data_IF_802820256158
#
_entry.id   IF_802820256158
#
_cell.length_a   1.000
_cell.length_b   1.000
_cell.length_c   1.000
_cell.angle_alpha   90.00
_cell.angle_beta   90.00
_cell.angle_gamma   90.00
#
_symmetry.space_group_name_H-M   'P 1'
#
loop_
_entity.id
_entity.type
_entity.pdbx_description
1 polymer ?
#
# COMPACT_ATOMS: atom_id res chain seq x y z
N UNK A 1 22.66 5.04 26.08
CA UNK A 1 23.41 4.32 25.07
C UNK A 1 21.87 4.31 23.59
N UNK A 2 22.05 4.56 22.26
CA UNK A 2 20.63 4.37 21.41
C UNK A 2 21.28 2.43 21.77
N UNK A 3 19.69 2.39 21.02
CA UNK A 3 19.09 1.16 20.63
C UNK A 3 18.80 0.81 19.39
N UNK A 4 19.36 0.17 18.89
CA UNK A 4 19.36 -0.58 17.64
C UNK A 4 17.90 -1.41 16.91
N UNK A 5 16.64 -0.72 16.34
CA UNK A 5 15.80 -1.66 15.77
C UNK A 5 15.84 -1.79 14.61
N UNK A 6 15.54 -3.17 13.94
CA UNK A 6 15.58 -3.57 12.73
C UNK A 6 13.86 -3.65 12.61
N UNK A 7 13.49 -3.66 11.87
CA UNK A 7 11.94 -3.97 11.65
C UNK A 7 11.92 -4.68 9.96
N UNK A 8 11.57 -5.60 9.83
CA UNK A 8 11.41 -6.44 8.61
C UNK A 8 10.03 -6.41 8.26
N UNK A 9 9.53 -5.84 7.44
CA UNK A 9 7.86 -5.72 7.03
C UNK A 9 7.95 -6.80 5.53
N UNK A 10 6.85 -7.14 5.62
CA UNK A 10 6.30 -7.83 4.51
C UNK A 10 4.49 -7.80 4.44
N UNK A 11 4.76 -7.42 3.40
CA UNK A 11 2.80 -7.66 2.73
C UNK A 11 2.95 -5.97 2.25
N UNK A 12 1.42 -5.55 2.50
CA UNK A 12 0.67 -4.62 2.11
C UNK A 12 1.31 -3.40 2.69
N UNK A 13 0.40 -1.96 1.95
CA UNK A 13 1.16 -0.79 2.39
C UNK A 13 0.76 0.24 3.84
N UNK A 14 -0.56 -1.10 4.64
CA UNK A 14 -0.58 -0.72 5.56
C UNK A 14 0.43 -1.41 6.74
N UNK A 15 0.83 -2.53 6.18
CA UNK A 15 2.01 -3.45 7.45
C UNK A 15 3.14 -2.24 7.41
N UNK A 16 3.62 -1.59 6.05
CA UNK A 16 4.69 -0.14 5.68
C UNK A 16 4.40 1.19 6.78
N UNK A 17 3.13 1.35 6.91
CA UNK A 17 2.80 2.47 8.38
C UNK A 17 3.03 1.76 9.05
N UNK A 18 2.35 0.76 9.69
CA UNK A 18 2.12 0.40 11.03
C UNK A 18 3.71 -0.03 11.79
N UNK A 19 4.86 -0.08 10.65
CA UNK A 19 6.58 -0.50 10.66
C UNK A 19 6.96 0.81 11.25
N UNK A 20 6.60 1.92 10.31
CA UNK A 20 6.97 3.16 10.75
C UNK A 20 6.33 3.76 12.09
N UNK A 21 5.09 3.26 12.28
CA UNK A 21 4.33 3.91 13.97
C UNK A 21 5.30 3.03 15.13
N UNK A 22 5.11 1.94 14.50
CA UNK A 22 5.86 1.27 15.29
C UNK A 22 7.57 1.77 16.10
N UNK A 23 8.23 2.09 14.85
CA UNK A 23 10.02 2.75 15.08
C UNK A 23 9.73 4.40 16.32
N UNK A 24 8.22 4.66 15.43
CA UNK A 24 7.57 6.01 16.55
C UNK A 24 7.56 5.84 17.58
N UNK A 25 6.72 4.83 17.90
CA UNK A 25 5.97 4.51 19.90
C UNK A 25 7.34 4.37 20.34
N UNK A 26 8.76 3.48 19.74
CA UNK A 26 9.89 2.76 20.26
C UNK A 26 10.79 4.13 20.26
N UNK A 27 10.96 5.03 20.00
CA UNK A 27 11.91 6.22 19.88
C UNK A 27 11.84 6.88 20.96
N UNK A 28 10.85 7.00 21.88
CA UNK A 28 11.38 7.68 23.31
C UNK A 28 12.22 6.67 24.07
N UNK A 29 11.97 5.26 24.38
CA UNK A 29 12.63 4.13 24.48
C UNK A 29 14.21 4.39 24.59
N UNK A 30 14.70 5.24 23.48
CA UNK A 30 15.99 4.97 22.70
C UNK A 30 16.35 4.07 21.74
N UNK A 31 15.02 3.64 20.91
CA UNK A 31 15.46 3.01 20.03
C UNK A 31 15.43 3.75 18.67
N UNK A 32 16.59 3.42 17.97
CA UNK A 32 16.80 3.62 16.67
C UNK A 32 16.97 2.68 15.29
N UNK A 33 15.98 3.14 14.06
CA UNK A 33 16.23 2.43 13.22
C UNK A 33 17.13 1.55 12.51
N UNK A 34 17.75 0.72 11.90
CA UNK A 34 18.73 0.65 11.08
C UNK A 34 18.08 -0.56 10.13
N UNK A 35 19.31 -0.53 9.25
CA UNK A 35 19.00 -1.15 7.77
C UNK A 35 18.90 -2.63 8.04
N UNK A 36 20.12 -2.99 8.91
CA UNK A 36 19.99 -4.65 8.96
C UNK A 36 20.19 -5.22 10.07
N UNK A 37 20.15 -6.48 10.73
CA UNK A 37 19.40 -6.96 11.65
C UNK A 37 20.73 -7.38 12.42
N UNK A 38 21.84 -7.17 12.02
CA UNK A 38 23.11 -7.21 12.84
C UNK A 38 23.27 -6.52 13.33
N UNK A 39 23.89 -7.18 15.15
CA UNK A 39 23.90 -6.06 16.53
C UNK A 39 22.61 -5.72 16.93
N UNK A 40 21.22 -5.76 15.93
CA UNK A 40 20.34 -5.02 16.62
C UNK A 40 19.76 -5.47 17.86
N UNK A 41 19.34 -4.45 18.95
CA UNK A 41 18.64 -4.60 20.65
C UNK A 41 17.51 -5.11 19.95
N UNK A 42 16.78 -4.54 18.94
CA UNK A 42 15.24 -5.62 18.84
C UNK A 42 15.01 -5.76 17.55
N UNK A 43 14.70 -6.67 17.01
CA UNK A 43 14.04 -6.94 15.51
C UNK A 43 12.44 -7.69 15.87
N UNK A 44 11.65 -6.50 14.52
CA UNK A 44 10.40 -7.14 14.99
C UNK A 44 10.40 -7.41 12.95
N UNK A 45 9.44 -8.44 13.03
CA UNK A 45 9.11 -8.98 11.69
C UNK A 45 7.29 -8.56 11.48
N UNK A 46 7.41 -7.88 10.98
CA UNK A 46 5.90 -7.65 10.53
C UNK A 46 5.07 -7.88 9.35
N UNK A 47 4.24 -8.76 9.48
CA UNK A 47 3.88 -9.74 8.33
C UNK A 47 2.02 -8.86 7.92
N UNK A 48 1.94 -9.80 6.85
CA UNK A 48 0.67 -9.67 6.11
C UNK A 48 0.04 -11.17 6.19
N UNK A 49 -1.35 -11.23 6.70
CA UNK A 49 -1.66 -12.70 6.38
C UNK A 49 -2.81 -13.16 4.60
N UNK A 50 -2.53 -12.21 3.97
CA UNK A 50 -3.03 -12.13 3.07
C UNK A 50 -2.53 -13.37 2.28
N UNK A 51 -1.22 -13.56 1.81
CA UNK A 51 -0.09 -14.32 1.13
C UNK A 51 -0.09 -15.52 1.73
N UNK A 52 -0.24 -16.49 1.05
CA UNK A 52 -0.30 -17.84 1.09
C UNK A 52 0.91 -18.88 1.83
N UNK A 53 2.14 -18.07 1.53
CA UNK A 53 3.17 -18.38 2.31
C UNK A 53 4.18 -17.34 3.40
N UNK A 54 2.97 -16.81 3.90
CA UNK A 54 2.97 -15.80 4.92
C UNK A 54 4.13 -15.95 6.01
N UNK A 55 3.40 -17.19 6.43
CA UNK A 55 3.41 -17.74 7.67
C UNK A 55 5.13 -18.75 7.89
N UNK A 56 5.08 -19.30 6.65
CA UNK A 56 6.13 -20.05 6.58
C UNK A 56 7.56 -19.06 6.43
N UNK A 57 7.13 -18.16 5.63
CA UNK A 57 8.50 -17.12 5.70
C UNK A 57 8.72 -16.51 6.79
N UNK A 58 7.76 -16.62 8.03
CA UNK A 58 8.11 -15.72 8.88
C UNK A 58 8.96 -16.51 10.02
N UNK A 59 8.35 -18.16 10.13
CA UNK A 59 9.17 -19.44 10.54
C UNK A 59 10.41 -19.27 10.25
N UNK A 60 10.78 -19.16 9.06
CA UNK A 60 12.14 -19.65 8.55
C UNK A 60 12.92 -18.36 8.96
N UNK A 61 12.88 -17.58 8.99
CA UNK A 61 13.20 -16.12 9.57
C UNK A 61 13.33 -15.91 10.99
N UNK A 62 12.75 -16.46 11.76
CA UNK A 62 12.33 -16.76 13.12
C UNK A 62 13.65 -17.51 13.32
N UNK A 63 14.07 -19.08 12.60
CA UNK A 63 15.05 -19.87 13.07
C UNK A 63 16.53 -19.08 12.55
N UNK A 64 16.73 -17.94 11.66
CA UNK A 64 18.24 -17.26 11.45
C UNK A 64 18.26 -16.36 12.75
N UNK A 65 16.50 -15.51 13.17
CA UNK A 65 16.65 -14.75 14.11
C UNK A 65 17.19 -15.30 15.36
N UNK A 66 17.09 -16.99 15.86
CA UNK A 66 17.15 -17.46 16.67
C UNK A 66 19.05 -17.70 17.10
N UNK A 67 19.34 -17.83 16.02
CA UNK A 67 21.08 -18.24 16.16
C UNK A 67 21.86 -16.78 16.09
N UNK A 68 21.34 -15.59 15.56
CA UNK A 68 21.68 -14.37 15.89
C UNK A 68 21.38 -13.55 17.52
N UNK A 69 20.13 -13.97 18.08
CA UNK A 69 20.04 -13.93 19.23
C UNK A 69 20.95 -14.98 20.57
N UNK A 70 21.13 -16.07 19.86
CA UNK A 70 22.10 -16.58 20.65
C UNK A 70 23.45 -16.54 20.61
N UNK A 71 23.61 -16.08 19.69
CA UNK A 71 25.08 -15.46 19.09
C UNK A 71 25.79 -14.35 19.86
N UNK A 72 24.85 -12.70 20.02
CA UNK A 72 24.49 -11.66 20.63
C UNK A 72 24.63 -12.08 22.17
N UNK A 73 23.95 -13.42 22.84
CA UNK A 73 24.29 -13.42 24.50
C UNK A 73 25.38 -13.66 24.67
N UNK A 74 26.25 -15.26 24.02
CA UNK A 74 27.57 -15.51 24.07
C UNK A 74 28.51 -14.49 24.37
N UNK A 75 28.25 -13.51 22.97
CA UNK A 75 29.58 -12.57 22.99
C UNK A 75 29.29 -11.55 24.10
N UNK A 76 28.20 -11.77 24.85
CA UNK A 76 28.03 -10.94 25.88
C UNK A 76 27.96 -9.17 25.23
N UNK A 77 26.60 -9.14 24.35
CA UNK A 77 26.43 -7.88 23.98
C UNK A 77 25.39 -7.49 24.17
N UNK A 78 24.78 -8.06 25.36
CA UNK A 78 23.50 -8.01 25.49
C UNK A 78 22.28 -8.78 25.01
N UNK A 79 21.41 -8.22 25.67
CA UNK A 79 19.96 -9.56 24.58
C UNK A 79 19.14 -8.61 23.42
N UNK A 80 18.76 -9.18 22.24
CA UNK A 80 18.35 -8.81 21.29
C UNK A 80 16.77 -9.34 22.05
N UNK A 81 15.85 -8.66 21.90
CA UNK A 81 14.43 -8.75 21.74
C UNK A 81 13.53 -9.19 20.14
N UNK A 82 13.16 -10.82 20.43
CA UNK A 82 12.43 -10.92 18.93
C UNK A 82 11.02 -10.22 19.25
N UNK A 83 10.43 -9.67 18.62
CA UNK A 83 9.04 -9.54 18.05
C UNK A 83 8.44 -10.21 16.63
N UNK A 84 7.29 -10.78 16.62
CA UNK A 84 6.28 -10.92 15.66
C UNK A 84 4.98 -9.95 15.84
N UNK A 85 4.70 -9.78 14.44
CA UNK A 85 3.66 -8.52 14.55
C UNK A 85 2.83 -8.40 13.02
N UNK A 86 1.70 -7.92 13.20
CA UNK A 86 0.73 -7.61 12.11
C UNK A 86 -0.30 -8.66 11.85
N UNK A 87 -1.26 -9.14 10.15
CA UNK A 87 -1.57 -10.12 10.48
C UNK A 87 -1.57 -11.69 11.14
N UNK A 88 -0.30 -11.90 10.51
CA UNK A 88 0.03 -13.12 10.93
C UNK A 88 -0.18 -13.33 12.60
N UNK A 89 0.75 -12.57 13.09
CA UNK A 89 0.81 -12.48 14.49
C UNK A 89 -0.68 -12.46 15.02
N UNK A 90 -1.46 -11.83 14.39
CA UNK A 90 -3.17 -11.80 14.96
C UNK A 90 -3.43 -12.94 15.01
N UNK A 91 -3.43 -13.46 13.73
CA UNK A 91 -4.01 -14.52 13.14
C UNK A 91 -3.68 -16.05 13.81
N UNK A 92 -2.57 -16.25 13.89
CA UNK A 92 -1.51 -17.66 14.46
C UNK A 92 -0.81 -17.35 15.59
N UNK A 93 -1.18 -16.26 16.87
CA UNK A 93 -0.03 -15.61 18.06
C UNK A 93 0.02 -16.70 18.39
N UNK A 94 -0.97 -17.97 19.22
CA UNK A 94 -0.84 -18.86 20.10
C UNK A 94 -0.07 -20.28 19.11
N UNK A 95 -0.37 -19.94 18.20
CA UNK A 95 1.01 -20.80 17.15
C UNK A 95 2.10 -20.61 17.22
N UNK A 96 2.55 -19.35 17.02
CA UNK A 96 3.36 -18.80 17.21
C UNK A 96 4.49 -19.11 18.49
N UNK A 97 3.98 -18.49 19.28
CA UNK A 97 4.32 -19.12 20.78
C UNK A 97 4.92 -20.36 21.09
N UNK A 98 4.21 -21.17 20.63
CA UNK A 98 3.93 -22.85 20.92
C UNK A 98 5.50 -23.11 20.03
N UNK A 99 5.30 -22.89 18.81
CA UNK A 99 6.72 -23.57 18.08
C UNK A 99 7.74 -22.63 18.48
N UNK A 100 8.12 -21.48 18.46
CA UNK A 100 9.18 -20.35 18.60
C UNK A 100 8.78 -19.90 19.86
N UNK A 101 9.42 -20.74 21.29
CA UNK A 101 9.52 -20.14 22.29
C UNK A 101 10.31 -19.27 22.71
N UNK A 102 11.43 -19.05 21.72
CA UNK A 102 12.77 -17.62 21.80
C UNK A 102 11.96 -16.39 21.68
N UNK A 103 11.11 -16.61 20.90
CA UNK A 103 10.16 -14.81 20.37
C UNK A 103 9.90 -14.61 21.68
N UNK A 104 10.36 -13.27 21.62
CA UNK A 104 10.07 -12.27 23.23
C UNK A 104 8.46 -11.64 22.79
N UNK A 105 8.06 -11.26 21.89
CA UNK A 105 7.07 -10.94 21.91
C UNK A 105 6.06 -10.74 20.65
N UNK A 106 4.64 -11.47 20.74
CA UNK A 106 3.77 -11.69 19.34
C UNK A 106 2.45 -10.52 19.72
N UNK A 107 1.97 -9.87 18.84
CA UNK A 107 0.95 -8.69 18.59
C UNK A 107 0.39 -8.55 17.61
N UNK A 108 -0.85 -8.13 17.72
CA UNK A 108 -2.09 -7.90 16.53
C UNK A 108 -1.31 -6.22 16.18
N UNK A 109 -2.08 -5.75 14.85
CA UNK A 109 -1.99 -4.76 14.19
C UNK A 109 -2.67 -3.58 15.36
N UNK A 110 -3.73 -3.87 16.35
CA UNK A 110 -4.33 -3.12 17.02
C UNK A 110 -3.85 -2.50 18.47
N UNK A 111 -2.62 -3.50 18.30
CA UNK A 111 -2.30 -3.31 19.73
C UNK A 111 -0.99 -2.70 19.87
N UNK A 112 -0.06 -2.12 19.36
CA UNK A 112 1.60 -1.78 18.74
C UNK A 112 1.84 0.02 19.38
N UNK A 113 0.81 0.46 19.59
CA UNK A 113 0.87 1.20 20.80
C UNK A 113 1.06 1.34 22.38
N UNK A 114 1.15 -0.35 22.95
CA UNK A 114 1.19 -0.56 24.09
C UNK A 114 2.69 -1.32 23.76
N UNK A 115 3.13 -1.33 22.66
CA UNK A 115 4.68 -1.84 22.43
C UNK A 115 5.77 -1.40 23.44
N UNK A 116 6.11 -0.31 24.31
CA UNK A 116 6.36 0.29 25.37
C UNK A 116 6.43 -0.55 26.54
N UNK A 117 5.23 -1.04 26.99
CA UNK A 117 4.78 -1.61 28.29
C UNK A 117 5.47 -3.24 27.89
N UNK A 118 5.07 -3.75 26.51
CA UNK A 118 4.94 -4.90 26.28
C UNK A 118 6.98 -5.30 26.02
N UNK A 119 7.74 -4.45 25.68
CA UNK A 119 9.03 -4.47 26.34
C UNK A 119 9.34 -4.50 27.30
N UNK A 120 9.21 -3.39 28.22
CA UNK A 120 8.94 -3.30 29.59
C UNK A 120 8.83 -4.82 30.40
N UNK A 121 7.51 -5.61 29.94
CA UNK A 121 6.98 -6.76 30.37
C UNK A 121 8.34 -7.52 29.76
N UNK A 122 8.93 -7.91 28.50
CA UNK A 122 9.15 -8.73 27.92
C UNK A 122 10.89 -8.98 28.59
N UNK A 123 11.74 -7.44 28.68
CA UNK A 123 12.63 -7.59 29.77
C UNK A 123 13.06 -8.39 30.88
N UNK A 124 11.41 -7.75 31.97
CA UNK A 124 11.23 -8.44 32.95
C UNK A 124 11.08 -9.80 33.67
N UNK A 125 10.15 -10.18 32.31
CA UNK A 125 9.79 -11.87 32.64
C UNK A 125 10.53 -12.41 32.29
N UNK A 126 10.64 -14.12 32.42
CA UNK A 126 10.67 -15.49 31.10
C UNK A 126 9.57 -15.88 30.91
N UNK A 127 9.49 -15.73 29.28
CA UNK A 127 8.08 -16.05 28.77
C UNK A 127 7.83 -15.13 27.26
N UNK A 128 7.31 -15.45 26.74
CA UNK A 128 7.15 -14.42 25.77
C UNK A 128 5.79 -13.52 26.38
N UNK A 129 5.72 -12.64 25.67
CA UNK A 129 4.17 -11.50 25.80
C UNK A 129 3.46 -11.58 24.58
N UNK A 130 2.25 -12.22 24.68
CA UNK A 130 1.43 -12.52 24.02
C UNK A 130 0.03 -11.28 23.69
N UNK A 131 -0.03 -10.70 22.86
CA UNK A 131 -1.27 -9.24 22.96
C UNK A 131 -1.93 -9.53 21.34
N UNK A 132 -2.72 -9.60 21.31
CA UNK A 132 -3.50 -9.71 20.06
C UNK A 132 -5.18 -9.18 20.16
N UNK A 133 -5.56 -8.41 21.18
CA UNK A 133 -6.47 -7.85 22.06
C UNK A 133 -7.28 -7.14 20.62
N UNK A 134 -8.45 -6.75 20.49
CA UNK A 134 -9.25 -5.84 19.90
C UNK A 134 -9.58 -4.84 21.46
N UNK A 135 -8.96 -3.96 21.65
CA UNK A 135 -8.97 -2.24 22.29
C UNK A 135 -10.25 -1.71 21.98
N UNK A 136 -11.32 -1.45 22.81
CA UNK A 136 -12.12 -0.51 22.76
C UNK A 136 -12.17 0.78 22.05
N UNK A 137 -10.44 1.52 22.78
CA UNK A 137 -9.71 2.27 22.42
C UNK A 137 -8.92 2.49 21.07
N UNK A 138 -8.81 3.53 20.65
CA UNK A 138 -8.34 3.59 18.77
C UNK A 138 -6.75 3.78 19.39
N UNK A 139 -6.15 2.62 18.49
CA UNK A 139 -4.67 3.28 18.61
C UNK A 139 -3.72 4.57 18.07
N UNK A 140 -4.70 4.91 17.36
CA UNK A 140 -4.28 6.49 16.83
C UNK A 140 -3.94 7.45 17.65
N UNK A 141 -5.06 7.34 18.74
CA UNK A 141 -5.15 7.82 19.75
C UNK A 141 -3.61 8.23 20.66
N UNK A 142 -3.42 7.31 20.59
CA UNK A 142 -1.92 7.15 21.47
C UNK A 142 -0.46 7.28 20.57
N UNK A 143 -0.77 7.53 19.23
CA UNK A 143 0.08 7.62 18.46
C UNK A 143 1.19 9.29 18.57
N UNK A 144 2.23 9.13 18.86
CA UNK A 144 3.09 10.15 19.42
C UNK A 144 3.57 11.20 18.30
N UNK A 145 2.85 12.81 18.77
CA UNK A 145 2.98 13.76 18.07
C UNK A 145 3.83 14.13 17.03
N UNK A 146 5.00 13.59 17.34
CA UNK A 146 6.53 13.64 16.51
C UNK A 146 6.49 12.68 15.69
N UNK A 147 6.32 12.18 14.68
CA UNK A 147 6.20 11.17 13.66
C UNK A 147 7.60 11.42 12.89
N UNK A 148 8.36 10.16 12.69
CA UNK A 148 9.45 10.43 11.89
C UNK A 148 9.53 10.73 10.35
N UNK A 149 10.57 11.80 9.38
CA UNK A 149 10.01 11.58 8.25
C UNK A 149 9.69 10.50 7.07
N UNK A 150 8.71 10.62 6.75
CA UNK A 150 8.51 9.23 5.86
C UNK A 150 9.05 9.35 4.20
N UNK A 151 9.46 10.63 4.12
CA UNK A 151 9.88 10.60 2.84
C UNK A 151 9.21 11.50 1.99
N UNK A 152 9.61 11.88 0.84
CA UNK A 152 8.95 12.33 -0.21
C UNK A 152 7.74 11.83 -0.79
N UNK A 153 7.47 10.74 -0.28
CA UNK A 153 5.54 10.24 -0.69
C UNK A 153 5.90 9.07 1.04
N UNK A 154 4.43 9.63 1.30
CA UNK A 154 4.22 9.17 2.52
C UNK A 154 3.22 8.18 2.32
N UNK A 155 2.93 7.32 3.11
CA UNK A 155 1.21 6.82 3.51
C UNK A 155 0.57 7.51 4.89
N UNK A 156 -0.36 7.56 4.88
CA UNK A 156 -1.69 8.36 5.47
C UNK A 156 -2.56 7.10 6.34
N UNK A 157 -2.49 6.40 6.53
CA UNK A 157 -3.88 5.76 7.63
C UNK A 157 -5.13 6.64 7.89
N UNK A 158 -6.01 6.47 6.87
CA UNK A 158 -7.63 7.47 7.47
C UNK A 158 -8.60 6.32 7.96
N UNK A 159 -8.50 4.89 7.49
CA UNK A 159 -9.25 4.01 8.09
C UNK A 159 -8.90 2.37 8.00
N UNK A 160 -9.20 1.70 8.90
CA UNK A 160 -8.55 0.70 9.46
C UNK A 160 -9.97 -0.09 9.91
N UNK A 161 -9.72 -1.69 9.45
CA UNK A 161 -11.19 -2.59 9.98
C UNK A 161 -11.94 -2.87 8.51
N UNK A 162 -12.79 -3.68 8.31
CA UNK A 162 -13.95 -3.58 7.36
C UNK A 162 -14.63 -4.47 7.46
N UNK A 163 -15.91 -3.60 7.44
CA UNK A 163 -17.18 -4.79 7.77
C UNK A 163 -18.48 -5.09 6.58
N UNK A 164 -17.35 -5.11 5.53
CA UNK A 164 -18.10 -5.54 4.57
C UNK A 164 -17.85 -7.08 4.21
N UNK A 165 -17.90 -7.96 4.90
CA UNK A 165 -17.28 -9.23 5.34
C UNK A 165 -17.36 -10.17 4.15
N UNK A 166 -16.32 -10.25 3.07
CA UNK A 166 -16.31 -10.68 1.90
C UNK A 166 -16.14 -11.85 2.20
N UNK A 167 -16.83 -12.98 1.58
CA UNK A 167 -16.44 -14.27 2.28
C UNK A 167 -15.44 -14.81 1.98
N UNK A 168 -14.05 -14.89 1.28
CA UNK A 168 -12.76 -14.99 0.93
C UNK A 168 -11.65 -14.17 1.55
N UNK A 169 -12.35 -13.03 2.84
CA UNK A 169 -11.48 -12.05 3.23
C UNK A 169 -11.33 -12.44 4.74
N UNK A 170 -9.76 -12.30 4.96
CA UNK A 170 -9.66 -12.18 6.76
C UNK A 170 -9.53 -11.04 7.50
N UNK A 171 -9.41 -9.66 6.60
CA UNK A 171 -9.60 -8.36 7.19
C UNK A 171 -10.37 -8.10 8.46
N UNK A 172 -11.51 -8.96 8.51
CA UNK A 172 -12.25 -8.20 10.12
C UNK A 172 -11.66 -9.78 11.43
N UNK A 173 -11.39 -10.10 10.76
CA UNK A 173 -10.89 -11.27 12.19
C UNK A 173 -9.03 -10.89 12.23
N UNK A 174 -8.63 -10.11 11.71
CA UNK A 174 -7.14 -9.48 11.81
C UNK A 174 -6.93 -8.25 12.10
N UNK A 175 -8.15 -7.69 11.30
CA UNK A 175 -7.83 -5.98 11.66
C UNK A 175 -9.54 -5.49 12.19
N UNK A 176 -10.28 -6.16 12.38
CA UNK A 176 -11.32 -5.57 13.03
C UNK A 176 -12.52 -5.45 12.50
N UNK A 177 -13.54 -4.36 13.38
CA UNK A 177 -14.57 -3.19 12.47
C UNK A 177 -13.99 -2.35 11.80
N UNK A 178 -14.84 -1.81 11.38
CA UNK A 178 -14.62 -0.78 10.41
C UNK A 178 -13.85 0.49 11.28
N UNK A 179 -12.98 1.34 11.68
CA UNK A 179 -13.00 2.99 12.26
C UNK A 179 -12.73 3.55 11.20
N UNK A 180 -12.80 4.79 11.23
CA UNK A 180 -12.68 5.81 10.32
C UNK A 180 -12.02 6.74 11.84
N UNK A 181 -10.72 7.41 11.26
CA UNK A 181 -10.39 8.68 11.77
C UNK A 181 -10.71 10.13 11.22
N UNK A 182 -11.03 10.53 12.77
CA UNK A 182 -11.42 12.10 12.37
C UNK A 182 -10.80 12.75 11.52
N UNK A 183 -11.68 13.87 10.79
CA UNK A 183 -10.60 14.74 9.81
C UNK A 183 -10.02 15.55 10.16
N UNK A 184 -9.87 16.30 11.46
CA UNK A 184 -8.66 16.75 12.33
C UNK A 184 -7.63 16.17 12.40
N UNK A 185 -7.38 14.66 12.90
CA UNK A 185 -6.60 14.18 13.12
C UNK A 185 -5.55 13.83 11.80
N UNK A 186 -6.35 13.61 10.80
CA UNK A 186 -5.80 13.22 9.20
C UNK A 186 -5.19 14.59 9.30
N UNK A 187 -6.06 15.72 8.79
CA UNK A 187 -5.25 16.97 8.28
C UNK A 187 -3.90 17.44 9.50
N UNK A 188 -3.74 17.14 10.37
CA UNK A 188 -2.82 17.46 11.12
C UNK A 188 -1.63 16.75 11.03
N UNK A 189 -1.64 15.25 10.89
CA UNK A 189 -0.83 14.23 10.57
C UNK A 189 -0.37 14.68 9.01
N UNK A 190 -1.14 14.75 8.17
CA UNK A 190 -0.81 15.31 6.23
C UNK A 190 -0.13 16.49 6.43
N UNK A 191 -0.53 17.49 7.18
CA UNK A 191 0.48 19.34 7.80
C UNK A 191 1.56 19.05 8.11
N UNK A 192 2.35 17.95 9.15
CA UNK A 192 3.48 17.33 9.81
C UNK A 192 4.16 16.75 8.58
N UNK A 193 3.85 15.45 8.11
CA UNK A 193 4.39 15.17 6.81
C UNK A 193 4.56 16.28 5.65
N UNK A 194 3.91 17.01 5.33
CA UNK A 194 4.27 18.07 4.52
C UNK A 194 5.19 18.99 4.66
N UNK A 195 5.26 19.18 5.85
CA UNK A 195 6.52 19.57 6.82
C UNK A 195 7.51 19.73 6.97
N UNK A 196 8.06 18.04 6.97
CA UNK A 196 8.91 17.16 6.95
C UNK A 196 9.19 16.95 5.72
N UNK A 197 8.93 17.74 4.48
CA UNK A 197 8.97 17.29 3.22
C UNK A 197 8.25 16.49 2.15
N UNK A 198 7.05 16.03 2.46
CA UNK A 198 6.35 15.47 2.03
C UNK A 198 5.98 16.05 1.16
N UNK A 199 5.78 15.22 -0.31
CA UNK A 199 4.93 16.04 -1.49
C UNK A 199 3.86 14.76 -1.82
N UNK A 200 3.96 13.77 -1.72
CA UNK A 200 2.72 12.77 -2.12
C UNK A 200 2.32 11.74 -1.12
N UNK A 201 0.74 11.91 -0.71
CA UNK A 201 0.52 11.39 0.25
C UNK A 201 -0.85 10.32 -0.57
N UNK A 202 -0.24 9.11 0.39
CA UNK A 202 -1.05 7.87 0.19
C UNK A 202 -2.08 7.64 1.23
N UNK A 203 -3.61 8.17 0.60
CA UNK A 203 -4.38 7.86 1.71
C UNK A 203 -4.74 5.87 1.90
N UNK A 204 -4.48 5.58 3.09
CA UNK A 204 -4.54 3.82 3.46
C UNK A 204 -5.86 3.69 3.92
N UNK A 205 -6.30 2.23 4.40
CA UNK A 205 -7.56 1.49 4.82
C UNK A 205 -7.28 0.30 4.21
N UNK A 206 -8.53 -0.40 5.11
CA UNK A 206 -9.15 -1.91 4.09
C UNK A 206 -9.74 -1.60 3.47
N UNK A 207 -10.60 -0.26 3.20
CA UNK A 207 -11.74 0.39 2.59
C UNK A 207 -11.73 1.36 2.40
N UNK A 208 -10.73 2.62 1.45
CA UNK A 208 -10.72 3.65 2.28
C UNK A 208 -11.50 4.65 1.31
N UNK A 209 -12.62 3.77 0.33
CA UNK A 209 -13.78 5.24 -0.25
C UNK A 209 -14.82 5.32 0.51
N UNK A 210 -15.08 4.03 1.51
CA UNK A 210 -15.98 4.35 2.99
C UNK A 210 -15.89 4.77 4.03
N UNK A 211 -14.55 5.62 3.95
CA UNK A 211 -14.23 6.63 4.71
C UNK A 211 -15.16 7.69 5.06
N UNK A 212 -15.68 7.91 6.82
CA UNK A 212 -16.68 8.46 6.87
C UNK A 212 -16.12 9.33 8.52
N UNK A 213 -15.87 10.72 8.36
CA UNK A 213 -15.14 11.04 9.70
C UNK A 213 -15.54 12.22 9.92
N UNK A 214 -15.31 12.93 11.81
CA UNK A 214 -16.16 14.28 11.72
C UNK A 214 -15.31 15.10 11.24
N UNK A 215 -15.63 16.23 10.70
CA UNK A 215 -14.66 17.81 10.41
C UNK A 215 -14.62 18.43 11.31
N UNK A 216 -13.36 18.89 11.76
CA UNK A 216 -13.37 20.39 12.35
C UNK A 216 -14.63 21.32 12.19
N UNK A 217 -15.60 20.91 11.32
CA UNK A 217 -16.55 21.82 11.50
C UNK A 217 -17.89 20.97 11.90
N UNK A 218 -17.80 20.06 12.93
CA UNK A 218 -18.30 18.98 13.50
C UNK A 218 -19.51 18.36 12.36
N UNK A 219 -19.34 18.38 11.18
CA UNK A 219 -20.24 17.95 10.10
C UNK A 219 -19.24 16.36 9.98
N UNK A 220 -19.90 15.46 9.08
CA UNK A 220 -19.44 13.82 9.00
C UNK A 220 -18.75 14.19 7.52
N UNK A 221 -17.88 13.70 7.34
CA UNK A 221 -17.14 14.37 6.03
C UNK A 221 -17.12 12.34 5.35
N UNK A 222 -17.47 12.72 3.88
CA UNK A 222 -17.23 11.55 3.20
C UNK A 222 -15.58 12.05 2.58
N UNK A 223 -15.30 10.81 1.81
CA UNK A 223 -14.32 11.01 1.33
C UNK A 223 -14.01 12.18 0.29
N UNK A 224 -14.51 12.60 -0.39
CA UNK A 224 -14.39 13.24 -1.32
C UNK A 224 -14.09 14.89 -0.58
N UNK A 225 -14.73 15.06 0.12
CA UNK A 225 -14.74 16.19 0.87
C UNK A 225 -12.91 16.03 1.94
N UNK A 226 -13.17 15.20 2.37
CA UNK A 226 -11.31 15.22 2.68
C UNK A 226 -10.13 15.30 1.73
N UNK A 227 -10.63 14.91 0.69
CA UNK A 227 -9.11 14.80 -0.64
C UNK A 227 -9.36 16.74 -0.89
N UNK A 228 -10.26 17.14 -0.72
CA UNK A 228 -10.56 18.61 -1.12
C UNK A 228 -9.99 19.80 -0.01
N UNK A 229 -9.80 19.17 1.01
CA UNK A 229 -9.66 19.87 2.22
C UNK A 229 -7.94 19.34 2.78
N UNK A 230 -7.68 18.38 2.05
CA UNK A 230 -6.50 17.89 1.84
C UNK A 230 -5.53 18.40 0.93
N UNK A 231 -6.03 18.91 -0.22
CA UNK A 231 -5.35 19.67 -1.71
C UNK A 231 -5.56 21.12 -0.98
N UNK A 232 -6.02 21.31 -0.24
CA UNK A 232 -5.31 23.06 0.42
C UNK A 232 -4.14 22.94 1.16
N UNK A 233 -3.46 21.95 1.47
CA UNK A 233 -2.35 22.30 2.33
C UNK A 233 -1.69 22.51 1.37
N UNK A 234 -0.35 23.82 1.60
CA UNK A 234 0.64 23.82 0.97
C UNK A 234 1.47 23.50 1.00
N UNK A 235 2.34 22.87 -0.71
CA UNK A 235 3.54 21.87 -0.93
C UNK A 235 2.67 20.58 -0.64
N UNK A 236 1.58 20.33 -0.58
CA UNK A 236 1.29 18.80 -0.78
C UNK A 236 0.65 18.66 -2.35
N UNK A 237 1.72 18.08 -2.89
CA UNK A 237 1.57 18.27 -4.92
C UNK A 237 0.66 17.08 -4.96
N UNK A 238 0.52 15.82 -4.59
CA UNK A 238 0.01 14.56 -4.96
C UNK A 238 -0.60 13.70 -3.80
N UNK A 239 -2.41 13.52 -3.98
CA UNK A 239 -2.81 12.49 -3.15
C UNK A 239 -3.45 11.72 -4.42
N UNK A 240 -3.08 10.23 -3.49
CA UNK A 240 -3.68 9.28 -3.91
C UNK A 240 -4.37 8.37 -2.62
N UNK A 241 -5.43 7.30 -3.19
CA UNK A 241 -5.86 5.91 -1.80
C UNK A 241 -5.90 5.51 -2.57
N UNK A 242 -6.10 4.18 -1.74
CA UNK A 242 -5.81 2.48 -2.08
C UNK A 242 -6.49 1.71 -1.55
N UNK A 243 -6.77 0.46 -2.29
CA UNK A 243 -7.77 -0.12 -1.17
C UNK A 243 -9.33 0.25 -1.15
N UNK A 244 -10.60 0.08 -2.15
CA UNK A 244 -10.93 0.69 -2.10
C UNK A 244 -12.61 -0.50 -2.94
N UNK A 245 -14.13 -0.23 -2.39
CA UNK A 245 -14.72 -1.06 -2.37
C UNK A 245 -16.02 -0.53 -3.74
N UNK A 246 -16.38 -1.12 -4.47
CA UNK A 246 -17.34 -0.33 -5.68
C UNK A 246 -18.48 -0.17 -4.94
N UNK A 247 -18.99 -0.58 -3.96
CA UNK A 247 -20.14 0.09 -3.51
C UNK A 247 -20.09 1.47 -2.97
N UNK A 248 -18.78 1.90 -2.24
CA UNK A 248 -18.70 3.18 -1.87
C UNK A 248 -18.05 4.17 -2.98
N UNK A 249 -17.84 4.06 -3.40
CA UNK A 249 -17.83 4.77 -4.57
C UNK A 249 -18.99 5.86 -4.79
N UNK A 250 -19.10 6.99 -3.94
CA UNK A 250 -20.19 7.76 -4.22
C UNK A 250 -19.72 8.75 -5.35
N UNK A 251 -21.04 9.78 -5.66
CA UNK A 251 -20.72 10.83 -6.76
C UNK A 251 -19.89 11.93 -6.48
N UNK A 252 -19.74 12.15 -4.78
CA UNK A 252 -19.09 13.32 -4.53
C UNK A 252 -17.53 12.82 -4.94
N UNK A 253 -17.45 12.02 -4.61
CA UNK A 253 -15.91 11.10 -4.83
C UNK A 253 -15.73 11.32 -6.05
N UNK A 254 -16.62 10.77 -7.18
CA UNK A 254 -16.03 10.91 -8.39
C UNK A 254 -16.10 12.05 -8.71
N UNK A 255 -17.13 13.12 -8.25
CA UNK A 255 -16.35 14.87 -8.65
C UNK A 255 -15.34 15.03 -7.92
N UNK A 256 -14.95 14.97 -6.67
CA UNK A 256 -13.37 14.94 -6.06
C UNK A 256 -12.20 14.70 -7.20
N UNK A 257 -12.50 13.36 -7.84
CA UNK A 257 -11.31 12.91 -9.47
C UNK A 257 -11.50 14.33 -10.39
N UNK A 258 -12.69 15.08 -10.80
CA UNK A 258 -13.15 15.88 -11.41
C UNK A 258 -12.52 17.36 -11.05
N UNK A 259 -12.85 17.59 -10.23
CA UNK A 259 -12.00 19.52 -9.36
C UNK A 259 -11.20 19.18 -9.33
N UNK A 260 -10.12 18.09 -8.31
CA UNK A 260 -8.73 18.12 -7.65
C UNK A 260 -7.38 17.90 -8.42
N UNK A 261 -6.75 18.96 -8.67
CA UNK A 261 -5.80 18.36 -9.68
C UNK A 261 -5.09 17.49 -8.72
N UNK A 262 -4.74 17.95 -7.32
CA UNK A 262 -3.51 17.19 -6.97
C UNK A 262 -4.00 15.76 -6.73
N UNK A 263 -5.40 15.13 -6.64
CA UNK A 263 -5.97 13.76 -6.86
C UNK A 263 -5.47 13.09 -8.08
N UNK A 264 -4.55 11.91 -7.96
CA UNK A 264 -3.92 11.59 -9.38
C UNK A 264 -4.52 10.62 -9.57
N UNK A 265 -4.74 10.62 -11.27
CA UNK A 265 -5.69 10.10 -12.01
C UNK A 265 -5.10 8.59 -12.23
N UNK A 266 -5.16 7.58 -10.79
CA UNK A 266 -5.12 6.66 -10.55
C UNK A 266 -6.04 5.99 -9.83
N UNK A 267 -6.46 4.88 -10.38
CA UNK A 267 -7.99 4.44 -8.91
C UNK A 267 -7.56 3.08 -8.86
N UNK A 268 -7.29 2.09 -8.14
CA UNK A 268 -7.71 0.79 -7.74
C UNK A 268 -8.90 0.49 -7.16
N UNK A 269 -9.54 0.01 -7.92
CA UNK A 269 -10.96 -0.60 -7.42
C UNK A 269 -11.33 -1.79 -7.86
N UNK A 270 -10.88 -2.77 -6.49
CA UNK A 270 -11.11 -4.78 -7.16
C UNK A 270 -12.43 -4.25 -6.97
N UNK A 271 -12.95 -5.39 -7.96
CA UNK A 271 -13.98 -5.95 -8.07
C UNK A 271 -14.16 -7.33 -7.93
N UNK A 272 -13.06 -8.02 -7.60
CA UNK A 272 -12.41 -9.81 -7.58
C UNK A 272 -13.21 -10.22 -8.97
N UNK A 273 -14.20 -10.66 -9.57
CA UNK A 273 -15.27 -11.50 -9.84
C UNK A 273 -16.08 -10.49 -11.02
N UNK A 274 -15.80 -11.22 -12.63
CA UNK A 274 -16.77 -10.32 -13.43
C UNK A 274 -18.15 -11.13 -13.55
N UNK A 275 -18.36 -12.36 -13.15
CA UNK A 275 -20.08 -13.00 -12.38
C UNK A 275 -20.97 -12.83 -11.81
N UNK A 276 -22.06 -12.10 -11.55
CA UNK A 276 -22.76 -11.52 -10.58
C UNK A 276 -22.91 -12.94 -9.62
N UNK A 277 -23.04 -14.61 -9.86
CA UNK A 277 -23.03 -15.48 -9.41
C UNK A 277 -21.95 -15.47 -8.17
N UNK A 278 -21.06 -15.54 -8.68
CA UNK A 278 -19.60 -15.44 -7.71
C UNK A 278 -19.40 -13.82 -7.28
N UNK A 279 -19.67 -12.99 -7.69
CA UNK A 279 -20.27 -11.92 -7.09
C UNK A 279 -20.69 -11.99 -5.93
N UNK A 280 -22.30 -12.42 -5.87
CA UNK A 280 -22.81 -12.98 -5.12
C UNK A 280 -22.24 -14.05 -3.66
N UNK A 281 -21.77 -14.58 -4.35
CA UNK A 281 -20.72 -15.90 -3.92
C UNK A 281 -20.16 -15.30 -2.64
N UNK A 282 -19.24 -14.15 -3.24
CA UNK A 282 -18.18 -13.66 -2.61
C UNK A 282 -19.16 -12.63 -1.47
N UNK A 283 -19.83 -12.44 -1.53
CA UNK A 283 -20.70 -11.52 -0.71
C UNK A 283 -20.27 -10.35 -1.17
N UNK A 284 -20.07 -9.83 -2.25
CA UNK A 284 -19.60 -8.25 -3.15
C UNK A 284 -20.56 -7.41 -3.00
N UNK A 285 -22.34 -7.72 -3.47
CA UNK A 285 -23.48 -7.02 -2.68
C UNK A 285 -23.18 -5.88 -4.39
N UNK A 286 -22.74 -6.38 -5.26
CA UNK A 286 -22.95 -5.41 -6.58
C UNK A 286 -22.92 -6.50 -7.97
N UNK A 287 -23.34 -6.27 -8.69
CA UNK A 287 -22.94 -6.84 -10.03
C UNK A 287 -22.04 -6.37 -10.75
N UNK A 288 -21.94 -7.39 -11.42
CA UNK A 288 -20.63 -6.68 -13.33
C UNK A 288 -21.28 -5.51 -13.66
N UNK A 289 -22.15 -5.19 -13.49
CA UNK A 289 -23.11 -4.25 -14.34
C UNK A 289 -23.28 -3.09 -14.13
N UNK A 290 -23.28 -2.94 -12.47
CA UNK A 290 -23.16 -2.04 -10.98
C UNK A 290 -21.56 -1.47 -11.17
N UNK A 291 -20.79 -2.21 -11.21
CA UNK A 291 -19.62 -2.04 -11.70
C UNK A 291 -19.08 -1.40 -12.77
N UNK A 292 -19.72 -1.19 -14.17
CA UNK A 292 -19.16 -0.79 -15.47
C UNK A 292 -19.80 0.72 -15.45
N UNK A 293 -20.95 0.51 -14.48
CA UNK A 293 -21.75 2.23 -14.90
C UNK A 293 -20.97 3.32 -13.69
N UNK A 294 -19.92 2.52 -12.89
CA UNK A 294 -19.49 2.98 -11.94
C UNK A 294 -18.25 3.31 -12.84
N UNK A 295 -17.70 2.77 -13.48
CA UNK A 295 -16.27 3.13 -14.43
C UNK A 295 -17.00 4.25 -15.59
N UNK A 296 -17.72 4.00 -16.20
CA UNK A 296 -18.48 4.78 -17.06
C UNK A 296 -18.33 6.60 -16.37
N UNK A 297 -19.00 6.47 -15.29
CA UNK A 297 -19.36 7.90 -14.49
C UNK A 297 -17.54 8.35 -14.08
N UNK A 298 -17.12 7.32 -13.68
CA UNK A 298 -15.64 7.79 -13.33
C UNK A 298 -14.75 8.32 -14.71
N UNK A 299 -14.96 7.07 -16.05
CA UNK A 299 -14.39 7.86 -16.65
C UNK A 299 -14.88 9.64 -17.64
N UNK A 300 -16.54 9.33 -17.25
CA UNK A 300 -16.87 10.31 -17.66
C UNK A 300 -16.06 11.51 -17.00
N UNK A 301 -16.21 12.10 -15.25
CA UNK A 301 -15.23 12.63 -14.37
C UNK A 301 -14.37 12.94 -14.91
N UNK A 302 -13.26 11.88 -15.12
CA UNK A 302 -11.77 11.91 -15.44
C UNK A 302 -11.07 11.07 -16.65
N UNK A 303 -11.45 11.56 -17.81
CA UNK A 303 -11.54 10.67 -19.31
C UNK A 303 -10.40 9.31 -19.17
N UNK A 304 -8.95 10.56 -18.29
CA UNK A 304 -7.32 9.99 -18.58
C UNK A 304 -7.53 8.64 -17.07
N UNK A 305 -8.31 8.82 -16.30
CA UNK A 305 -7.87 7.57 -15.54
C UNK A 305 -7.77 6.08 -15.50
N UNK A 306 -6.76 6.00 -14.74
CA UNK A 306 -5.65 4.36 -14.81
C UNK A 306 -6.74 4.02 -13.96
N UNK A 307 -7.03 2.62 -14.66
CA UNK A 307 -8.27 1.71 -13.35
C UNK A 307 -7.08 0.89 -12.97
N UNK A 308 -7.34 0.24 -12.13
CA UNK A 308 -6.34 -0.93 -11.39
C UNK A 308 -6.97 -1.83 -10.36
N UNK A 309 -7.39 -3.03 -10.14
CA UNK A 309 -8.43 -4.15 -9.94
C UNK A 309 -7.59 -4.78 -9.23
N UNK A 310 -7.73 -6.19 -8.50
CA UNK A 310 -8.16 -7.63 -7.96
C UNK A 310 -9.11 -8.04 -8.45
N UNK A 311 -8.21 -9.92 -9.04
CA UNK A 311 -9.37 -10.72 -9.08
C UNK A 311 -8.91 -11.62 -8.32
N UNK A 312 -9.88 -12.50 -8.30
CA UNK A 312 -9.74 -14.23 -7.55
C UNK A 312 -10.17 -15.35 -8.55
N UNK A 313 -9.45 -16.26 -9.34
CA UNK A 313 -10.07 -17.06 -10.20
C UNK A 313 -10.01 -18.23 -9.08
N UNK A 314 -11.14 -19.12 -9.41
CA UNK A 314 -11.28 -20.63 -9.38
C UNK A 314 -11.72 -20.21 -7.63
N UNK A 315 -12.07 -19.30 -7.70
CA UNK A 315 -13.27 -19.62 -5.79
C UNK A 315 -14.22 -20.82 -6.17
N UNK A 316 -15.21 -20.88 -5.10
CA UNK A 316 -15.38 -22.25 -4.81
C UNK A 316 -16.74 -22.18 -5.53
N UNK A 317 -16.92 -23.14 -6.77
CA UNK A 317 -18.31 -23.24 -7.45
C UNK A 317 -18.05 -22.21 -8.98
N UNK A 318 -16.78 -21.85 -8.93
CA UNK A 318 -17.01 -20.81 -10.16
C UNK A 318 -16.81 -21.65 -11.62
N UNK A 319 -17.62 -22.11 -12.53
CA UNK A 319 -17.83 -22.56 -13.60
C UNK A 319 -16.90 -21.88 -15.03
N UNK A 320 -16.57 -22.43 -15.74
CA UNK A 320 -16.32 -22.11 -17.17
C UNK A 320 -17.10 -21.13 -17.77
N UNK A 321 -18.44 -21.08 -17.21
CA UNK A 321 -19.15 -19.68 -17.96
C UNK A 321 -19.12 -18.10 -16.83
N UNK A 322 -18.58 -18.75 -15.50
CA UNK A 322 -18.06 -17.47 -14.94
C UNK A 322 -17.04 -16.77 -14.84
N UNK A 323 -15.94 -18.38 -15.34
CA UNK A 323 -14.38 -17.52 -15.61
C UNK A 323 -14.43 -16.59 -16.81
N UNK A 324 -15.23 -16.84 -17.75
CA UNK A 324 -15.44 -16.73 -19.09
C UNK A 324 -16.20 -14.93 -19.03
N UNK A 325 -17.35 -14.59 -18.30
CA UNK A 325 -17.73 -13.49 -17.74
C UNK A 325 -16.66 -12.46 -17.11
N UNK A 326 -15.75 -12.99 -16.12
CA UNK A 326 -14.99 -12.08 -15.93
C UNK A 326 -13.63 -11.79 -17.29
N UNK A 327 -13.07 -12.32 -17.57
CA UNK A 327 -12.52 -12.15 -19.00
C UNK A 327 -12.90 -11.27 -19.36
N UNK A 328 -14.30 -11.46 -20.15
CA UNK A 328 -15.37 -10.25 -20.70
C UNK A 328 -15.48 -8.72 -20.12
N UNK A 329 -15.59 -8.91 -18.74
CA UNK A 329 -15.45 -7.72 -17.57
C UNK A 329 -14.47 -7.22 -17.63
N UNK A 330 -13.08 -8.20 -17.55
CA UNK A 330 -11.63 -7.01 -17.87
C UNK A 330 -11.54 -6.36 -19.51
N UNK A 331 -11.78 -7.21 -20.42
CA UNK A 331 -11.84 -6.79 -21.90
C UNK A 331 -12.20 -5.20 -21.99
N UNK A 332 -13.99 -5.23 -20.97
CA UNK A 332 -14.47 -3.82 -21.22
C UNK A 332 -13.90 -3.31 -20.20
N UNK A 333 -13.50 -3.42 -19.21
CA UNK A 333 -12.57 -2.41 -18.66
C UNK A 333 -11.57 -1.91 -19.23
N UNK A 334 -10.17 -2.46 -19.04
CA UNK A 334 -9.20 -1.94 -19.61
C UNK A 334 -8.36 -1.96 -18.89
N UNK A 335 -7.55 -2.19 -18.28
CA UNK A 335 -6.68 -2.03 -16.83
C UNK A 335 -5.40 -1.33 -17.31
N UNK A 336 -5.22 -0.64 -16.52
CA UNK A 336 -3.89 0.06 -16.65
C UNK A 336 -2.63 -1.05 -15.72
N UNK A 337 -3.31 -1.37 -14.84
CA UNK A 337 -2.45 -2.37 -13.66
C UNK A 337 -3.54 -3.23 -13.27
N UNK A 338 -3.17 -4.48 -12.79
CA UNK A 338 -4.73 -5.11 -12.06
C UNK A 338 -3.68 -6.61 -11.69
N UNK A 339 -3.82 -6.81 -10.50
CA UNK A 339 -3.43 -8.14 -9.54
C UNK A 339 -4.34 -9.23 -9.24
N UNK A 340 -4.08 -10.72 -9.75
CA UNK A 340 -4.64 -11.63 -10.04
C UNK A 340 -4.46 -12.95 -9.34
N UNK A 341 -5.28 -13.19 -8.49
CA UNK A 341 -4.49 -14.50 -7.87
C UNK A 341 -5.87 -15.67 -7.64
N UNK A 342 -5.21 -17.07 -7.54
CA UNK A 342 -5.86 -17.79 -7.34
C UNK A 342 -6.35 -18.23 -6.03
N UNK A 343 -7.80 -18.48 -5.67
CA UNK A 343 -8.23 -19.14 -4.68
C UNK A 343 -7.62 -19.84 -3.55
N UNK A 344 -7.14 -19.44 -2.18
CA UNK A 344 -6.67 -20.05 -1.73
C UNK A 344 -7.08 -19.58 -0.26
N UNK A 345 -7.96 -20.79 0.32
CA UNK A 345 -9.15 -21.28 1.36
C UNK A 345 -7.91 -20.03 2.65
N UNK A 346 -8.65 -19.82 3.24
CA UNK A 346 -8.15 -18.73 4.50
C UNK A 346 -8.71 -19.65 5.83
N UNK A 347 -7.92 -20.05 6.68
CA UNK A 347 -9.05 -20.50 8.24
C UNK A 347 -9.62 -19.60 8.26
N UNK A 348 -10.79 -19.76 9.13
CA UNK A 348 -12.31 -18.73 9.95
C UNK A 348 -12.78 -18.02 8.63
N UNK A 349 -12.33 -18.49 7.23
CA UNK A 349 -13.41 -17.40 6.41
C UNK A 349 -14.58 -18.37 6.04
N UNK A 350 -15.53 -17.63 5.28
CA UNK A 350 -16.63 -18.84 4.90
C UNK A 350 -16.59 -19.50 3.29
N UNK A 351 -15.83 -18.43 3.00
CA UNK A 351 -15.52 -19.61 1.80
C UNK A 351 -14.32 -20.55 1.88
N UNK A 352 -13.84 -20.88 3.05
CA UNK A 352 -12.97 -21.81 3.33
C UNK A 352 -13.72 -23.31 3.25
N UNK A 353 -14.54 -23.10 4.09
CA UNK A 353 -15.81 -24.27 4.57
C UNK A 353 -16.57 -24.41 3.29
N UNK A 354 -16.58 -23.90 1.88
CA UNK A 354 -17.38 -24.27 0.66
C UNK A 354 -17.17 -26.02 0.32
N UNK A 355 -17.72 -26.90 -0.06
CA UNK A 355 -17.46 -28.19 -0.52
C UNK A 355 -17.20 -28.10 -1.60
N UNK A 356 -17.37 -27.07 -2.42
CA UNK A 356 -16.88 -26.90 -3.84
C UNK A 356 -15.74 -26.18 -4.60
N UNK A 357 -14.76 -27.07 -3.83
CA UNK A 357 -13.17 -26.37 -4.52
C UNK A 357 -12.75 -26.72 -5.45
N UNK A 358 -12.34 -26.08 -6.32
CA UNK A 358 -11.84 -26.23 -7.46
C UNK A 358 -10.68 -27.07 -7.31
N UNK A 359 -10.24 -27.88 -8.34
CA UNK A 359 -9.11 -28.61 -8.61
C UNK A 359 -7.50 -27.86 -8.84
N UNK A 360 -6.72 -27.68 -8.27
CA UNK A 360 -5.52 -26.67 -8.55
C UNK A 360 -5.23 -26.83 -9.84
N UNK A 361 -5.40 -27.47 -10.91
CA UNK A 361 -4.72 -27.49 -12.26
C UNK A 361 -5.69 -26.14 -12.68
N UNK A 362 -7.43 -26.69 -12.45
CA UNK A 362 -7.96 -25.49 -12.88
C UNK A 362 -7.99 -24.20 -12.53
N UNK A 363 -7.42 -24.19 -11.35
CA UNK A 363 -6.91 -22.34 -10.90
C UNK A 363 -5.87 -21.86 -11.43
N UNK A 364 -4.99 -22.87 -11.71
CA UNK A 364 -3.93 -22.47 -12.30
C UNK A 364 -3.82 -21.90 -14.21
N UNK A 365 -4.66 -22.80 -14.65
CA UNK A 365 -4.93 -22.55 -16.03
C UNK A 365 -5.37 -21.46 -16.14
N UNK A 366 -6.94 -21.24 -15.51
CA UNK A 366 -7.61 -20.05 -14.98
C UNK A 366 -6.82 -18.88 -14.95
N UNK A 367 -5.97 -18.94 -13.87
CA UNK A 367 -4.93 -17.77 -13.55
C UNK A 367 -4.18 -17.26 -14.69
N UNK A 368 -3.36 -18.24 -15.50
CA UNK A 368 -2.32 -18.18 -16.81
C UNK A 368 -3.26 -17.21 -17.74
N UNK A 369 -4.37 -17.73 -17.88
CA UNK A 369 -5.43 -17.01 -18.89
C UNK A 369 -5.49 -15.91 -18.72
N UNK A 370 -5.76 -15.39 -17.38
CA UNK A 370 -6.30 -14.11 -17.38
C UNK A 370 -5.09 -12.92 -16.33
N UNK A 371 -4.17 -13.66 -15.98
CA UNK A 371 -2.78 -13.23 -16.40
C UNK A 371 -2.24 -12.13 -17.59
N UNK A 372 -2.35 -13.57 -18.65
CA UNK A 372 -2.02 -13.09 -19.86
C UNK A 372 -2.95 -11.60 -20.68
N UNK A 373 -4.22 -11.83 -19.92
CA UNK A 373 -4.95 -10.84 -20.77
C UNK A 373 -4.58 -9.04 -20.23
N UNK A 374 -4.56 -9.33 -18.90
CA UNK A 374 -4.26 -8.23 -18.17
C UNK A 374 -2.53 -7.89 -18.10
N UNK A 375 -1.47 -8.96 -18.44
CA UNK A 375 -0.18 -8.16 -18.62
C UNK A 375 -0.50 -7.56 -20.24
N UNK A 376 -0.99 -7.97 -21.44
CA UNK A 376 -1.40 -7.58 -22.56
C UNK A 376 -1.90 -6.38 -22.22
N UNK A 377 -2.78 -5.81 -22.11
CA UNK A 377 -3.57 -4.32 -21.09
C UNK A 377 -2.84 -3.38 -20.68
N UNK A 378 -1.43 -4.06 -19.77
CA UNK A 378 -0.70 -3.05 -19.17
C UNK A 378 0.30 -2.99 -20.04
N UNK A 379 0.78 -3.73 -20.86
CA UNK A 379 1.90 -3.36 -21.84
C UNK A 379 1.57 -2.25 -22.91
N UNK A 380 -0.08 -2.95 -23.20
CA UNK A 380 -0.81 -1.38 -24.46
C UNK A 380 -0.83 -0.01 -23.94
N UNK A 381 -1.44 -0.26 -22.31
CA UNK A 381 -0.99 1.25 -21.61
C UNK A 381 -0.16 1.75 -21.91
N UNK A 382 1.23 1.18 -21.27
CA UNK A 382 2.80 1.41 -20.85
C UNK A 382 3.22 1.55 -22.23
N UNK A 383 2.74 1.64 -23.32
CA UNK A 383 3.41 1.84 -24.81
C UNK A 383 2.35 2.84 -25.28
N UNK A 384 1.23 3.25 -24.67
CA UNK A 384 0.47 4.75 -25.38
C UNK A 384 1.12 5.79 -24.76
N UNK A 385 2.52 5.56 -23.58
CA UNK A 385 3.32 6.74 -23.19
C UNK A 385 4.31 6.98 -23.69
N UNK A 386 4.91 6.26 -24.48
CA UNK A 386 5.99 6.36 -25.27
C UNK A 386 6.01 7.48 -26.64
N UNK A 387 6.82 8.43 -25.98
CA UNK A 387 6.42 9.56 -27.05
C UNK A 387 5.81 10.91 -26.19
N UNK A 388 5.19 10.59 -25.07
CA UNK A 388 4.50 11.78 -24.30
C UNK A 388 5.57 12.43 -23.08
N UNK A 389 5.56 13.55 -23.21
CA UNK A 389 5.67 13.96 -21.73
C UNK A 389 4.74 13.69 -20.47
N UNK A 390 5.09 13.52 -19.09
CA UNK A 390 4.89 12.92 -17.97
C UNK A 390 5.73 13.94 -16.72
N UNK A 391 5.02 14.11 -15.76
CA UNK A 391 5.21 14.79 -14.47
C UNK A 391 5.90 13.29 -14.19
N UNK A 392 6.96 13.08 -13.18
CA UNK A 392 7.31 12.12 -12.53
C UNK A 392 8.20 12.89 -11.24
N UNK A 393 7.24 12.21 -10.38
CA UNK A 393 7.88 12.61 -8.41
C UNK A 393 9.22 11.55 -8.63
N UNK A 394 10.52 11.64 -7.99
CA UNK A 394 11.53 11.44 -8.03
C UNK A 394 11.66 11.01 -6.20
N UNK A 395 10.92 9.84 -6.21
CA UNK A 395 11.00 9.06 -4.95
C UNK A 395 12.58 8.02 -4.31
N UNK A 396 13.11 7.82 -4.93
CA UNK A 396 14.24 6.65 -5.40
C UNK A 396 14.86 6.87 -6.09
N UNK A 397 16.50 6.44 -5.39
CA UNK A 397 17.71 6.56 -6.57
C UNK A 397 17.28 5.23 -7.14
N UNK A 398 18.00 4.89 -8.25
CA UNK A 398 17.71 3.93 -9.49
C UNK A 398 18.50 2.56 -9.49
N UNK A 399 18.85 1.70 -9.73
CA UNK A 399 19.54 0.67 -9.75
C UNK A 399 21.62 0.67 -9.99
N UNK A 400 21.36 1.64 -11.22
CA UNK A 400 22.56 1.91 -11.71
C UNK A 400 23.03 3.74 -10.99
N UNK A 401 24.29 4.03 -11.17
CA UNK A 401 24.89 5.93 -10.44
C UNK A 401 24.14 6.40 -11.54
N UNK A 402 23.91 7.70 -11.07
CA UNK A 402 22.85 8.85 -11.77
C UNK A 402 21.93 8.55 -12.38
N UNK A 403 21.05 7.28 -11.87
CA UNK A 403 19.24 7.08 -12.39
C UNK A 403 18.70 7.36 -11.12
N UNK A 404 17.95 7.98 -11.03
CA UNK A 404 16.82 8.08 -10.26
C UNK A 404 15.22 7.38 -10.81
N UNK A 405 14.34 7.34 -9.48
CA UNK A 405 13.19 6.38 -9.89
C UNK A 405 12.11 7.26 -9.84
N UNK A 406 10.94 7.78 -10.21
CA UNK A 406 9.90 8.03 -9.53
C UNK A 406 8.35 7.33 -9.98
N UNK A 407 7.57 8.39 -9.56
CA UNK A 407 6.17 7.73 -9.89
C UNK A 407 5.38 8.63 -10.94
N UNK A 408 4.83 8.25 -12.23
CA UNK A 408 4.16 9.15 -13.16
C UNK A 408 3.04 9.37 -12.25
N UNK A 409 1.67 10.04 -12.92
CA UNK A 409 0.55 10.71 -11.94
C UNK A 409 -0.50 9.14 -12.05
N UNK A 410 0.04 8.09 -13.40
CA UNK A 410 -0.93 7.01 -13.14
C UNK A 410 -0.17 6.04 -12.56
N UNK A 411 0.64 6.26 -11.62
CA UNK A 411 1.33 5.03 -10.69
C UNK A 411 2.45 4.36 -11.47
N UNK A 412 2.50 4.55 -12.96
CA UNK A 412 3.45 3.72 -13.63
C UNK A 412 4.71 4.23 -12.65
N UNK A 413 6.08 3.21 -12.40
CA UNK A 413 7.39 3.51 -12.40
C UNK A 413 7.99 3.85 -13.66
N UNK A 414 8.56 4.94 -13.15
CA UNK A 414 9.54 5.60 -14.20
C UNK A 414 10.80 5.96 -13.66
N UNK A 415 12.19 5.50 -14.73
CA UNK A 415 13.46 5.44 -14.06
C UNK A 415 13.54 6.21 -15.48
N UNK A 416 14.93 7.31 -15.20
CA UNK A 416 15.78 8.22 -15.66
C UNK A 416 17.51 8.54 -15.55
N UNK A 417 18.17 8.83 -16.09
CA UNK A 417 19.44 9.57 -16.13
C UNK A 417 19.17 10.42 -15.57
N UNK A 418 19.45 11.04 -14.05
CA UNK A 418 18.98 12.50 -13.92
C UNK A 418 19.67 12.77 -12.57
N UNK A 419 20.31 14.19 -12.34
CA UNK A 419 21.03 14.53 -11.20
C UNK A 419 20.54 14.71 -9.70
N UNK A 420 21.02 14.56 -8.44
CA UNK A 420 20.56 14.12 -7.49
C UNK A 420 19.88 15.09 -7.10
N UNK A 421 20.39 16.19 -7.32
CA UNK A 421 19.17 17.38 -6.95
C UNK A 421 17.56 17.01 -6.98
N UNK A 422 17.45 16.38 -8.41
CA UNK A 422 16.22 16.49 -8.48
C UNK A 422 15.14 15.27 -7.71
N UNK A 423 16.17 14.97 -6.89
CA UNK A 423 15.36 13.55 -5.90
C UNK A 423 14.16 14.71 -5.21
N UNK A 424 13.21 14.18 -5.18
CA UNK A 424 12.68 14.73 -4.29
C UNK A 424 11.21 15.78 -4.73
N UNK A 425 11.63 15.65 -6.23
CA UNK A 425 10.68 16.97 -6.92
C UNK A 425 10.14 16.18 -8.15
N UNK A 426 8.86 17.31 -8.72
CA UNK A 426 8.21 16.76 -9.57
C UNK A 426 8.85 17.34 -11.36
N UNK A 427 9.41 16.32 -11.74
CA UNK A 427 9.99 16.51 -13.23
C UNK A 427 9.27 16.23 -14.21
N UNK A 428 9.60 16.63 -15.89
CA UNK A 428 8.79 16.13 -16.82
C UNK A 428 9.82 15.72 -17.58
N UNK A 429 9.34 14.61 -17.75
CA UNK A 429 10.00 13.31 -18.26
C UNK A 429 9.46 12.87 -19.67
N UNK A 430 10.20 13.26 -20.80
CA UNK A 430 9.80 12.51 -21.71
C UNK A 430 10.20 10.93 -22.00
N UNK A 431 8.90 10.09 -22.26
CA UNK A 431 9.34 8.80 -22.32
C UNK A 431 9.89 8.34 -23.81
N UNK A 432 11.32 7.24 -23.40
CA UNK A 432 11.42 6.43 -24.47
C UNK A 432 11.04 5.61 -24.70
N UNK A 433 10.83 4.58 -23.76
CA UNK A 433 10.36 3.13 -23.43
C UNK A 433 9.49 2.94 -22.55
N UNK A 434 8.91 2.02 -23.18
CA UNK A 434 8.24 1.06 -22.05
C UNK A 434 8.75 -0.40 -22.22
N UNK A 435 8.70 -0.85 -20.89
CA UNK A 435 8.80 -1.68 -20.29
C UNK A 435 8.28 -2.55 -19.49
N UNK A 436 7.73 -4.50 -19.20
CA UNK A 436 6.63 -4.74 -18.15
C UNK A 436 5.97 -4.31 -17.43
N UNK A 437 6.81 -3.76 -16.58
CA UNK A 437 6.77 -3.37 -15.64
C UNK A 437 6.69 -1.66 -15.01
N UNK A 438 7.49 -0.88 -15.76
CA UNK A 438 7.88 0.39 -15.68
C UNK A 438 8.20 1.33 -17.10
N UNK A 439 8.36 2.35 -17.61
CA UNK A 439 8.58 3.40 -18.37
C UNK A 439 10.29 3.78 -18.23
N UNK A 440 11.03 3.95 -19.39
CA UNK A 440 12.54 4.79 -19.19
C UNK A 440 11.77 5.62 -19.79
N UNK A 441 12.91 7.05 -19.60
CA UNK A 441 12.89 8.91 -20.39
C UNK A 441 14.07 9.11 -20.19
N UNK A 442 13.60 11.01 -20.28
CA UNK A 442 15.04 11.27 -20.56
C UNK A 442 14.21 12.43 -19.92
N UNK A 443 14.91 13.82 -19.19
CA UNK A 443 14.41 14.84 -18.53
C UNK A 443 14.03 15.42 -19.10
N UNK A 444 13.49 16.77 -19.36
CA UNK A 444 12.89 17.28 -20.79
C UNK A 444 13.54 18.47 -19.62
N UNK A 445 14.61 19.28 -20.62
CA UNK A 445 15.43 20.20 -19.46
C UNK A 445 14.88 21.86 -20.53
N UNK A 446 14.43 22.76 -20.26
CA UNK A 446 14.59 24.27 -21.19
C UNK A 446 15.55 24.93 -21.54
N UNK A 447 16.91 23.90 -21.62
CA UNK A 447 18.35 24.75 -22.00
C UNK A 447 18.16 24.75 -23.29
N UNK A 448 16.81 24.18 -24.62
CA UNK A 448 17.57 23.78 -25.91
C UNK A 448 16.28 25.02 -26.80
N UNK A 449 16.22 26.65 -26.14
CA UNK A 449 15.83 27.31 -27.11
C UNK A 449 16.58 28.96 -27.41
N UNK A 450 17.97 28.59 -27.26
CA UNK A 450 18.72 29.47 -27.30
C UNK A 450 19.41 29.56 -29.01
N UNK A 451 18.87 30.00 -29.35
CA UNK A 451 19.02 30.37 -31.11
C UNK A 451 19.95 31.03 -31.07
N UNK A 452 21.60 30.10 -31.79
CA UNK A 452 22.26 30.68 -32.19
C UNK A 452 22.29 32.59 -32.31
N UNK A 453 23.42 33.33 -31.24
CA UNK A 453 23.65 34.71 -31.63
C UNK A 453 24.08 34.99 -33.00
N UNK A 454 23.52 35.50 -33.81
CA UNK A 454 24.63 35.64 -35.30
C UNK A 454 25.62 36.26 -35.41
N UNK A 455 26.61 36.06 -35.55
CA UNK A 455 27.23 37.03 -36.04
C UNK A 455 27.58 37.96 -36.63
N UNK A 456 27.00 39.05 -36.13
CA UNK A 456 27.28 40.60 -37.22
C UNK A 456 28.66 40.80 -37.36
N UNK A 457 28.93 40.18 -38.41
CA UNK A 457 30.47 41.21 -38.79
C UNK A 457 29.90 42.50 -39.32
N UNK A 458 31.18 43.45 -38.41
CA UNK A 458 31.72 44.68 -38.36
C UNK A 458 32.31 45.18 -39.19
N UNK A 459 31.82 45.43 -40.75
CA UNK A 459 32.53 45.85 -41.40
C UNK A 459 33.21 47.24 -41.19
N UNK A 460 34.37 47.29 -40.83
CA UNK A 460 34.76 48.96 -40.83
C UNK A 460 35.00 49.70 -42.55
N UNK A 461 34.24 50.32 -42.45
CA UNK A 461 34.44 51.10 -43.32
C UNK A 461 35.52 52.81 -42.98
N UNK A 462 37.02 52.98 -44.10
CA UNK A 462 37.47 53.95 -44.00
C UNK A 462 37.24 55.42 -44.57
#
# INVERSE_FOLDING_TARGET
LSKKLFIKTWGCQMNVYDSARMADVLAPLGYRPVEEPDGADMVILNTCHIREKASEKVFSELGRLRQMKDAKAQAGDGRMIVAVAGCVAQAEGEEIVARAPYVDIVFGPQTYHTLPEMVAKATRAAGSVLNTDFPAESKFDYLPDEAGSQGVAAFLAVQEGCDKFCTFCVVPYTRGAEFSRTGVQILAEARRLVAAGTREINLLGQNVNAWHGDGPDGTTWGLGRLVRELAEIDGLERIRYTTSHPRDMDDDLIRAHAEVPQLMPYLHLPVQAGSDRILAAMNRKHTADDYRRIIDKLRAAKPDLALSGDFIVGFPGESDADFAETLRLVTDVGYAQAYSFKYSPRPGTPAALEHTQLPEEVKESRLAALQQLLNAQQQAFNQGFVGKTVPVLFDRKGKRDGQLLGRSPYMQSVYAEANERLFGRIVEIRIDGAHPNSLSGTVVTDEYHSSPIGTQTLEATV
#
